data_IF_930963838468
#
_entry.id   IF_930963838468
#
_cell.length_a   1.000
_cell.length_b   1.000
_cell.length_c   1.000
_cell.angle_alpha   90.00
_cell.angle_beta   90.00
_cell.angle_gamma   90.00
#
_symmetry.space_group_name_H-M   'P 1'
#
loop_
_entity.id
_entity.type
_entity.pdbx_description
1 polymer ?
#
# COMPACT_ATOMS: atom_id res chain seq x y z
N UNK A 1 4.15 -13.82 -4.04
CA UNK A 1 3.85 -15.06 -3.28
C UNK A 1 2.38 -15.07 -2.57
N UNK A 2 1.90 -15.82 -2.48
CA UNK A 2 0.12 -16.06 -1.57
C UNK A 2 0.53 -15.97 -0.32
N UNK A 3 0.16 -14.97 0.67
CA UNK A 3 0.48 -14.94 2.16
C UNK A 3 -0.67 -16.07 2.26
N UNK A 4 -0.17 -16.61 3.05
CA UNK A 4 -0.85 -18.28 3.89
C UNK A 4 -0.28 -18.61 5.36
N UNK A 5 -1.26 -19.39 6.26
CA UNK A 5 -0.62 -19.95 7.33
C UNK A 5 0.32 -19.71 7.90
N UNK A 6 1.52 -20.29 6.55
CA UNK A 6 2.57 -20.61 7.00
C UNK A 6 3.49 -19.80 7.07
N UNK A 7 2.99 -18.03 6.38
CA UNK A 7 3.78 -16.84 6.13
C UNK A 7 4.16 -16.20 7.91
N UNK A 8 5.63 -16.16 8.10
CA UNK A 8 5.53 -15.50 9.30
C UNK A 8 5.52 -14.10 9.17
N UNK A 9 4.75 -13.45 10.37
CA UNK A 9 3.54 -12.54 10.34
C UNK A 9 4.40 -11.08 9.87
N UNK A 10 5.91 -11.43 10.02
CA UNK A 10 6.89 -9.98 9.63
C UNK A 10 6.94 -10.06 8.13
N UNK A 11 7.17 -11.09 7.76
CA UNK A 11 6.87 -11.28 6.12
C UNK A 11 5.97 -10.78 5.84
N UNK A 12 4.45 -11.73 6.19
CA UNK A 12 3.07 -11.07 5.49
C UNK A 12 2.76 -9.56 6.14
N UNK A 13 3.21 -8.90 6.80
CA UNK A 13 3.46 -7.51 6.80
C UNK A 13 3.66 -6.79 5.59
N UNK A 14 5.21 -7.06 5.63
CA UNK A 14 5.99 -6.56 4.19
C UNK A 14 5.78 -6.75 3.41
N UNK A 15 4.69 -7.77 2.89
CA UNK A 15 4.15 -8.37 1.67
C UNK A 15 3.09 -7.30 1.64
N UNK A 16 2.25 -7.22 2.28
CA UNK A 16 1.00 -6.16 2.35
C UNK A 16 1.44 -4.77 2.43
N UNK A 17 2.44 -4.36 2.70
CA UNK A 17 3.22 -2.80 2.76
C UNK A 17 3.59 -2.94 1.56
N UNK A 18 4.49 -4.04 0.88
CA UNK A 18 4.79 -3.99 -0.59
C UNK A 18 3.42 -3.32 -1.91
N UNK A 19 2.35 -4.59 -1.15
CA UNK A 19 0.99 -3.99 -1.97
C UNK A 19 0.53 -3.31 -2.09
N UNK A 20 0.46 -2.36 -1.23
CA UNK A 20 -0.28 -0.57 -1.12
C UNK A 20 0.63 0.06 -2.11
N UNK A 21 2.51 -0.14 -1.96
CA UNK A 21 3.00 0.59 -2.52
C UNK A 21 2.98 0.23 -4.07
N UNK A 22 2.28 -0.88 -4.74
CA UNK A 22 2.24 -1.04 -5.91
C UNK A 22 0.87 -0.80 -6.26
N UNK A 23 -0.21 -0.43 -5.68
CA UNK A 23 -1.17 -0.16 -5.90
C UNK A 23 -1.29 1.16 -6.38
N UNK A 24 -0.13 2.23 -5.08
CA UNK A 24 -0.07 3.62 -5.24
C UNK A 24 0.55 3.68 -6.55
N UNK A 25 1.68 2.92 -7.13
CA UNK A 25 2.12 3.46 -8.35
C UNK A 25 1.13 2.67 -9.66
N UNK A 26 0.29 2.05 -9.79
CA UNK A 26 -0.84 1.63 -10.82
C UNK A 26 -2.02 2.69 -10.86
N UNK A 27 -2.30 3.75 -9.51
CA UNK A 27 -3.33 4.84 -9.76
C UNK A 27 -2.44 5.67 -10.14
N UNK A 28 -1.28 6.10 -9.63
CA UNK A 28 -0.03 7.21 -10.37
C UNK A 28 0.02 7.01 -12.14
N UNK A 29 0.22 5.47 -12.47
CA UNK A 29 0.71 6.02 -13.66
C UNK A 29 -0.90 5.70 -14.59
N UNK A 30 -1.79 5.21 -13.87
CA UNK A 30 -3.26 5.57 -14.55
C UNK A 30 -3.71 7.17 -14.39
N UNK A 31 -3.19 7.50 -13.48
CA UNK A 31 -3.43 9.64 -13.70
C UNK A 31 -2.51 10.45 -14.82
N UNK A 32 -1.73 9.32 -15.44
CA UNK A 32 -0.82 10.15 -16.82
C UNK A 32 -1.32 9.75 -17.94
N UNK A 33 -2.52 8.40 -18.15
CA UNK A 33 -2.74 8.26 -18.86
C UNK A 33 -4.36 8.72 -19.16
N UNK A 34 -5.16 9.30 -17.83
CA UNK A 34 -6.45 9.03 -18.20
C UNK A 34 -6.55 10.80 -18.45
N UNK A 35 -7.72 10.44 -19.81
CA UNK A 35 -8.33 11.92 -20.38
C UNK A 35 -9.38 12.49 -19.49
N UNK A 36 -10.28 11.04 -18.88
CA UNK A 36 -11.66 12.18 -18.26
C UNK A 36 -11.01 12.48 -16.86
N UNK A 37 -11.43 13.69 -16.29
CA UNK A 37 -11.40 14.58 -15.43
C UNK A 37 -11.96 13.52 -14.38
N UNK A 38 -13.21 12.67 -14.32
CA UNK A 38 -13.97 12.43 -13.10
C UNK A 38 -13.13 10.95 -12.94
N UNK A 39 -12.33 10.45 -13.88
CA UNK A 39 -12.04 9.06 -13.47
C UNK A 39 -10.35 9.62 -12.48
N UNK A 40 -10.09 10.86 -13.04
CA UNK A 40 -8.93 11.62 -12.81
C UNK A 40 -9.22 11.38 -11.50
N UNK A 41 -9.92 12.50 -10.72
CA UNK A 41 -10.44 12.24 -9.61
C UNK A 41 -10.65 11.46 -8.45
N UNK A 42 -10.95 10.26 -9.03
CA UNK A 42 -11.26 8.62 -8.86
C UNK A 42 -9.73 8.40 -8.90
N UNK A 43 -8.96 7.76 -9.43
CA UNK A 43 -7.72 7.46 -9.37
C UNK A 43 -6.97 8.33 -8.39
N UNK A 44 -6.52 9.85 -8.05
CA UNK A 44 -6.05 10.59 -7.37
C UNK A 44 -6.56 10.33 -5.71
N UNK A 45 -7.63 9.94 -5.60
CA UNK A 45 -8.54 9.79 -4.03
C UNK A 45 -7.77 8.33 -3.98
N UNK A 46 -7.83 7.54 -4.68
CA UNK A 46 -7.01 5.68 -4.75
C UNK A 46 -5.74 5.79 -4.20
N UNK A 47 -5.10 6.80 -5.19
CA UNK A 47 -3.41 6.74 -5.12
C UNK A 47 -3.65 7.28 -3.63
N UNK A 48 -3.80 8.47 -3.32
CA UNK A 48 -3.56 9.21 -1.88
C UNK A 48 -4.13 7.85 -0.64
N UNK A 49 -5.16 7.31 -0.92
CA UNK A 49 -5.76 6.37 0.27
C UNK A 49 -4.72 4.88 0.49
N UNK A 50 -4.39 4.32 -0.84
CA UNK A 50 -2.91 3.53 -0.82
C UNK A 50 -1.86 4.25 0.04
N UNK A 51 -1.42 5.51 -0.60
CA UNK A 51 -0.65 5.89 0.10
C UNK A 51 -0.56 6.02 1.91
N UNK A 52 -1.64 6.43 2.38
CA UNK A 52 -1.76 6.46 4.16
C UNK A 52 -2.22 4.82 4.03
N UNK A 53 -3.06 4.21 3.50
CA UNK A 53 -2.29 2.81 4.40
C UNK A 53 -1.02 2.35 4.13
N UNK A 54 -0.08 2.18 2.96
CA UNK A 54 1.17 1.76 3.36
C UNK A 54 1.93 2.78 4.65
N UNK A 55 1.42 4.23 4.78
CA UNK A 55 2.08 4.50 5.81
C UNK A 55 1.60 4.29 7.18
N UNK A 56 -0.04 3.68 7.41
CA UNK A 56 -0.13 3.13 8.28
C UNK A 56 0.30 1.57 8.53
N UNK A 57 0.77 1.02 7.65
CA UNK A 57 1.25 -0.40 7.90
C UNK A 57 2.69 -0.34 8.35
N UNK A 58 3.33 0.62 8.11
CA UNK A 58 4.57 0.89 8.09
C UNK A 58 4.35 1.32 9.40
N UNK A 59 3.74 2.54 9.95
CA UNK A 59 3.62 2.67 11.59
C UNK A 59 3.47 1.76 12.49
N UNK A 60 2.12 0.81 12.71
CA UNK A 60 1.93 0.17 13.52
C UNK A 60 3.22 -1.80 12.99
N UNK A 61 3.88 -2.00 11.85
CA UNK A 61 4.95 -2.96 12.04
C UNK A 61 5.96 -2.13 12.58
N UNK A 62 6.82 -0.69 12.95
CA UNK A 62 7.63 -0.41 13.72
C UNK A 62 6.86 -0.20 15.34
N UNK A 63 5.86 -0.17 15.25
CA UNK A 63 5.36 -0.32 16.99
C UNK A 63 5.32 -1.80 17.42
N UNK A 64 4.73 -2.83 16.62
CA UNK A 64 4.52 -4.04 17.11
C UNK A 64 6.18 -4.59 16.50
N UNK A 65 6.62 -4.66 15.46
CA UNK A 65 8.01 -5.00 15.73
C UNK A 65 9.35 -4.71 16.17
N UNK A 66 9.47 -3.14 16.01
CA UNK A 66 10.65 -2.53 16.80
C UNK A 66 10.66 -2.18 18.02
N UNK A 67 9.84 -2.02 18.92
CA UNK A 67 9.62 -1.54 20.17
C UNK A 67 10.40 -2.61 21.26
N UNK A 68 10.33 -4.00 20.90
CA UNK A 68 11.20 -4.91 21.82
C UNK A 68 12.67 -4.84 21.74
N UNK A 69 13.63 -3.57 21.09
CA UNK A 69 14.74 -3.31 21.27
C UNK A 69 15.36 -2.25 22.21
#
# INVERSE_FOLDING_TARGET
MTINKHTPLDQAWREAIDREQKAYEFYRDALEIVADTSLRDLFEFLMKEEEHHAQLLRDEFEKGFIQEM
#
